data_IF_158322335056
#
_entry.id   IF_158322335056
#
_cell.length_a   1.000
_cell.length_b   1.000
_cell.length_c   1.000
_cell.angle_alpha   90.00
_cell.angle_beta   90.00
_cell.angle_gamma   90.00
#
_symmetry.space_group_name_H-M   'P 1'
#
loop_
_entity.id
_entity.type
_entity.pdbx_description
1 polymer ?
#
# COMPACT_ATOMS: atom_id res chain seq x y z
N UNK A 1 25.66 25.13 -4.38
CA UNK A 1 25.31 24.46 -3.56
C UNK A 1 24.01 23.61 -4.53
N UNK A 2 23.80 23.10 -4.64
CA UNK A 2 22.88 21.91 -5.49
C UNK A 2 22.09 21.28 -4.17
N UNK A 3 21.31 21.80 -3.08
CA UNK A 3 20.37 20.49 -2.21
C UNK A 3 19.58 20.14 -3.35
N UNK A 4 19.93 18.51 -3.88
CA UNK A 4 18.85 17.92 -4.44
C UNK A 4 18.13 17.74 -2.79
N UNK A 5 16.69 18.49 -3.07
CA UNK A 5 15.28 18.26 -2.75
C UNK A 5 15.04 16.86 -3.00
N UNK A 6 15.91 15.72 -3.02
CA UNK A 6 15.16 14.21 -2.93
C UNK A 6 14.11 14.62 -2.23
N UNK A 7 12.91 15.31 -2.71
CA UNK A 7 11.52 14.58 -2.15
C UNK A 7 11.67 12.96 -2.46
N UNK A 8 12.33 12.59 -0.95
CA UNK A 8 12.23 11.08 -0.70
C UNK A 8 10.66 11.42 -0.40
N UNK A 9 9.70 11.35 -0.37
CA UNK A 9 8.05 11.11 -0.27
C UNK A 9 8.69 9.35 -0.06
N UNK A 10 8.22 9.51 1.12
CA UNK A 10 8.96 8.34 2.18
C UNK A 10 8.25 6.86 1.66
N UNK A 11 7.89 6.33 0.57
CA UNK A 11 6.82 5.35 -0.02
C UNK A 11 8.40 4.10 0.71
N UNK A 12 7.86 3.11 1.88
CA UNK A 12 8.74 1.81 2.10
C UNK A 12 8.56 1.13 1.08
N UNK A 13 9.72 0.56 0.32
CA UNK A 13 10.45 -0.05 -0.37
C UNK A 13 9.53 -1.57 -0.33
N UNK A 14 9.22 -1.83 0.75
CA UNK A 14 7.89 -3.13 1.12
C UNK A 14 7.88 -2.85 2.68
N UNK A 15 6.15 -3.67 3.16
CA UNK A 15 5.99 -4.11 4.43
C UNK A 15 6.12 -5.44 4.25
N UNK A 16 6.76 -5.69 5.94
CA UNK A 16 6.43 -7.17 6.42
C UNK A 16 5.48 -7.17 7.26
N UNK A 17 5.12 -8.26 7.78
CA UNK A 17 4.09 -8.91 8.69
C UNK A 17 4.92 -9.26 9.79
N UNK A 18 4.77 -9.81 10.76
CA UNK A 18 5.24 -10.27 11.78
C UNK A 18 5.64 -11.84 12.05
N UNK A 19 4.93 -12.12 11.04
CA UNK A 19 4.76 -13.60 10.40
C UNK A 19 5.76 -13.72 9.38
N UNK A 20 6.31 -12.57 9.08
CA UNK A 20 7.68 -12.56 8.14
C UNK A 20 7.21 -12.82 6.79
N UNK A 21 5.75 -12.28 6.31
CA UNK A 21 5.39 -12.13 4.94
C UNK A 21 5.99 -10.69 4.26
N UNK A 22 6.61 -10.99 3.52
CA UNK A 22 6.52 -9.48 2.74
C UNK A 22 6.12 -8.83 1.52
N UNK A 23 5.31 -8.02 1.82
CA UNK A 23 5.00 -7.10 0.14
C UNK A 23 5.62 -5.69 -0.33
N UNK A 24 6.21 -6.10 -1.79
CA UNK A 24 7.08 -5.05 -2.38
C UNK A 24 6.01 -3.96 -2.68
N UNK A 25 6.26 -2.89 -2.10
CA UNK A 25 5.52 -1.45 -2.26
C UNK A 25 5.51 -0.81 -3.85
N UNK A 26 7.18 -0.99 -3.83
CA UNK A 26 7.77 -0.62 -4.55
C UNK A 26 7.27 -1.13 -6.31
N UNK A 27 7.17 -2.42 -6.02
CA UNK A 27 7.19 -3.13 -7.70
C UNK A 27 5.49 -2.89 -7.35
N UNK A 28 4.65 -2.86 -6.65
CA UNK A 28 3.02 -2.80 -7.10
C UNK A 28 2.58 -0.98 -7.74
N UNK A 29 3.68 -0.26 -7.27
CA UNK A 29 3.51 0.98 -7.06
C UNK A 29 4.21 1.37 -9.06
N UNK A 30 5.36 0.46 -9.17
CA UNK A 30 5.80 0.76 -10.85
C UNK A 30 4.72 -0.31 -12.00
N UNK A 31 4.72 -1.19 -11.09
CA UNK A 31 3.35 -2.20 -12.08
C UNK A 31 1.88 -1.54 -12.25
N UNK A 32 1.36 -0.45 -11.59
CA UNK A 32 0.28 0.28 -11.53
C UNK A 32 0.57 1.74 -11.99
N UNK A 33 1.89 2.36 -11.95
CA UNK A 33 2.80 3.80 -12.51
C UNK A 33 2.28 4.33 -11.04
N UNK A 34 1.75 4.64 -10.49
CA UNK A 34 1.51 5.68 -8.75
C UNK A 34 0.75 4.89 -7.35
N UNK A 35 1.10 5.68 -6.62
CA UNK A 35 0.86 5.16 -5.36
C UNK A 35 -0.71 4.89 -5.61
N UNK A 36 -1.58 6.01 -5.96
CA UNK A 36 -2.89 6.00 -5.81
C UNK A 36 -3.40 4.71 -6.56
N UNK A 37 -2.54 4.59 -7.69
CA UNK A 37 -3.39 3.09 -8.78
C UNK A 37 -2.96 1.97 -7.65
N UNK A 38 -1.68 1.88 -6.93
CA UNK A 38 -1.38 0.68 -6.16
C UNK A 38 -2.71 0.65 -4.73
N UNK A 39 -2.66 1.29 -4.35
CA UNK A 39 -3.90 1.64 -3.05
C UNK A 39 -5.43 1.33 -4.25
N UNK A 40 -5.79 1.96 -4.70
CA UNK A 40 -6.74 1.35 -5.11
C UNK A 40 -6.95 -0.11 -5.99
N UNK A 41 -5.89 -0.18 -5.85
CA UNK A 41 -5.75 -1.97 -6.31
C UNK A 41 -5.91 -3.00 -5.32
N UNK A 42 -4.91 -2.24 -4.54
CA UNK A 42 -4.56 -3.35 -3.35
C UNK A 42 -6.75 -3.30 -2.56
N UNK A 43 -6.77 -2.14 -2.09
CA UNK A 43 -8.26 -2.06 -1.33
C UNK A 43 -9.39 -2.76 -2.47
N UNK A 44 -9.61 -2.87 -3.94
CA UNK A 44 -10.12 -3.43 -4.38
C UNK A 44 -10.34 -5.05 -4.57
N UNK A 45 -8.47 -5.43 -4.26
CA UNK A 45 -8.05 -6.52 -4.02
C UNK A 45 -9.19 -7.10 -2.84
N UNK A 46 -9.00 -6.67 -1.65
CA UNK A 46 -9.52 -6.62 -0.18
C UNK A 46 -10.88 -6.65 -0.27
N UNK A 47 -11.33 -5.88 -1.10
CA UNK A 47 -13.20 -5.81 -1.27
C UNK A 47 -14.10 -6.92 -2.25
N UNK A 48 -12.96 -7.18 -2.63
CA UNK A 48 -13.40 -8.54 -3.33
C UNK A 48 -13.66 -9.74 -2.83
N UNK A 49 -12.50 -10.05 -1.72
CA UNK A 49 -12.55 -11.12 -1.33
C UNK A 49 -13.17 -10.89 -0.03
N UNK A 50 -14.00 -9.75 0.55
CA UNK A 50 -15.11 -9.76 1.55
C UNK A 50 -16.12 -9.08 0.70
N UNK A 51 -16.38 -8.81 -0.44
CA UNK A 51 -17.43 -9.24 -1.31
C UNK A 51 -17.83 -10.69 -1.70
N UNK A 52 -16.84 -11.73 -1.75
CA UNK A 52 -17.01 -13.17 -1.73
C UNK A 52 -17.58 -13.78 -0.68
N UNK A 53 -17.49 -13.47 0.24
CA UNK A 53 -18.04 -14.10 1.68
C UNK A 53 -16.54 -13.94 2.88
N UNK A 54 -15.69 -13.34 2.26
CA UNK A 54 -14.74 -12.76 3.26
C UNK A 54 -13.29 -14.44 3.72
N UNK A 55 -12.56 -14.76 4.22
CA UNK A 55 -11.67 -15.68 5.20
C UNK A 55 -12.38 -16.85 4.96
N UNK A 56 -13.89 -16.45 4.94
CA UNK A 56 -14.58 -18.08 5.59
C UNK A 56 -14.92 -18.84 4.42
N UNK A 57 -14.80 -18.68 3.24
CA UNK A 57 -14.85 -19.23 2.23
C UNK A 57 -13.47 -19.63 1.22
N UNK A 58 -12.43 -19.45 1.72
CA UNK A 58 -11.27 -20.03 1.95
C UNK A 58 -11.06 -21.81 2.41
N UNK A 59 -10.16 -22.87 1.90
CA UNK A 59 -10.33 -23.59 2.62
C UNK A 59 -8.93 -23.33 3.74
N UNK A 60 -8.27 -22.26 3.47
CA UNK A 60 -7.07 -22.21 4.77
C UNK A 60 -7.41 -20.95 4.95
N UNK A 61 -8.09 -20.65 5.82
CA UNK A 61 -8.82 -19.24 6.41
C UNK A 61 -7.79 -18.66 7.07
N UNK A 62 -6.71 -19.53 7.84
CA UNK A 62 -5.60 -18.15 7.96
C UNK A 62 -4.51 -17.91 7.51
N UNK A 63 -4.51 -18.69 6.51
CA UNK A 63 -3.64 -17.68 4.76
C UNK A 63 -4.19 -17.02 4.37
N UNK A 64 -5.32 -16.69 4.26
CA UNK A 64 -6.22 -15.58 4.12
C UNK A 64 -6.34 -14.59 4.96
N UNK A 65 -6.40 -14.74 6.06
CA UNK A 65 -6.45 -13.92 7.55
C UNK A 65 -5.07 -13.40 7.18
N UNK A 66 -3.82 -13.47 7.02
CA UNK A 66 -2.50 -13.53 7.11
C UNK A 66 -2.32 -12.59 5.81
N UNK A 67 -3.09 -13.13 4.80
CA UNK A 67 -2.82 -12.53 3.61
C UNK A 67 -3.41 -10.87 3.44
N UNK A 68 -4.81 -11.25 4.16
CA UNK A 68 -5.58 -9.63 4.52
C UNK A 68 -4.80 -8.56 5.50
N UNK A 69 -4.12 -9.32 6.71
CA UNK A 69 -3.40 -8.23 7.26
C UNK A 69 -2.09 -7.93 6.80
N UNK A 70 -1.30 -8.59 5.72
CA UNK A 70 -0.44 -7.98 5.08
C UNK A 70 -0.65 -6.79 3.98
N UNK A 71 -1.96 -7.40 3.45
CA UNK A 71 -3.03 -6.21 2.70
C UNK A 71 -3.31 -5.16 3.13
N UNK A 72 -3.84 -5.15 4.38
CA UNK A 72 -3.90 -3.79 5.33
C UNK A 72 -2.81 -2.89 5.91
N UNK A 73 -1.63 -3.73 5.93
CA UNK A 73 -0.40 -2.77 6.35
C UNK A 73 -0.36 -1.99 4.65
N UNK A 74 -0.20 -2.64 3.97
CA UNK A 74 0.37 -2.67 2.63
C UNK A 74 -0.74 -0.96 2.64
N UNK A 75 -1.69 -1.35 2.54
CA UNK A 75 -2.65 0.03 2.46
C UNK A 75 -2.31 0.94 3.04
N UNK A 76 -2.22 0.80 4.34
CA UNK A 76 -1.63 1.99 5.17
C UNK A 76 -0.47 3.03 5.11
N UNK A 77 0.21 1.56 4.23
CA UNK A 77 1.95 2.40 3.57
C UNK A 77 1.47 3.17 2.23
N UNK A 78 0.67 2.69 1.45
CA UNK A 78 0.18 3.56 0.38
C UNK A 78 -0.59 4.87 0.48
N UNK A 79 -1.77 4.74 1.26
CA UNK A 79 -2.23 5.78 1.73
C UNK A 79 -1.31 7.07 2.55
N UNK A 80 -0.53 6.77 3.25
CA UNK A 80 0.49 7.48 3.71
C UNK A 80 1.66 8.04 2.44
N UNK A 81 1.79 6.70 1.80
CA UNK A 81 2.50 7.49 0.27
C UNK A 81 2.03 8.99 -0.74
N UNK A 82 0.24 7.74 -0.69
CA UNK A 82 -0.51 8.99 -1.56
C UNK A 82 -0.72 10.29 -1.04
N UNK A 83 -0.83 10.19 0.44
CA UNK A 83 -1.21 11.70 1.08
C UNK A 83 -0.20 12.49 0.84
N UNK A 84 1.44 12.16 0.91
CA UNK A 84 2.65 13.35 0.84
C UNK A 84 2.42 13.61 -0.54
N UNK A 85 1.96 13.14 -1.95
CA UNK A 85 1.75 13.81 -2.80
C UNK A 85 0.69 14.82 -3.07
N UNK A 86 -0.14 15.35 -1.87
CA UNK A 86 -0.60 16.11 -2.17
C UNK A 86 0.29 17.47 -1.94
N UNK A 87 0.08 18.70 -3.13
CA UNK A 87 1.42 19.59 -2.82
C UNK A 87 0.35 20.42 -2.08
N UNK A 88 1.02 19.99 -0.44
CA UNK A 88 0.67 22.14 0.19
C UNK A 88 1.19 22.97 -0.41
N UNK A 89 -0.16 23.38 -1.25
CA UNK A 89 0.30 25.15 -1.73
C UNK A 89 0.43 25.40 -0.79
N UNK A 90 1.68 25.89 -0.01
CA UNK A 90 2.02 26.90 0.54
C UNK A 90 3.01 27.89 -0.20
N UNK A 91 1.94 29.05 -0.92
CA UNK A 91 1.90 30.07 -1.07
C UNK A 91 2.48 31.30 -0.32
N UNK A 92 3.77 31.40 -0.44
CA UNK A 92 4.35 32.91 -0.77
C UNK A 92 4.29 33.76 0.96
N UNK A 93 5.61 33.81 1.13
CA UNK A 93 5.53 34.90 1.86
C UNK A 93 7.36 35.48 1.84
#
# INVERSE_FOLDING_TARGET
>A
MCVAAHAQTQCPGYVETDAGSAFDIASIIRDTGSPQSALDKVRSAVARVDAGGGCAIFRDRLACEETLTLANKAIAALQACASTRAPKSTSHG
#
